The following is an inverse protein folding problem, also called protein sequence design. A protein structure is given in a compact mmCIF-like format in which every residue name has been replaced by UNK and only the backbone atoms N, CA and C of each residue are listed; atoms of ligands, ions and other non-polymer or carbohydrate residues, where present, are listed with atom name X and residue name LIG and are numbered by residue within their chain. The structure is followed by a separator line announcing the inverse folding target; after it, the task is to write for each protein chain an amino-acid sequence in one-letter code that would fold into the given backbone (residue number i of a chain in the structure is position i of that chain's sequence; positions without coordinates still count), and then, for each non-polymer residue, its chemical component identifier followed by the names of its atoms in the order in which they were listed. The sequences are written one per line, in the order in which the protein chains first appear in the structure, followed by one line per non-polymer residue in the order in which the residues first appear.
data_IF_745789837392
#
_entry.id   IF_745789837392
#
_cell.length_a   1.000
_cell.length_b   1.000
_cell.length_c   1.000
_cell.angle_alpha   90.00
_cell.angle_beta   90.00
_cell.angle_gamma   90.00
#
_symmetry.space_group_name_H-M   'P 1'
#
loop_
_entity.id
_entity.type
_entity.pdbx_description
1 polymer ?
#
# COMPACT_ATOMS: atom_id res chain seq x y z
N UNK A 1 -50.92 -41.56 4.82
CA UNK A 1 -51.52 -39.98 5.06
C UNK A 1 -50.42 -39.04 4.72
N UNK A 2 -50.99 -38.34 3.05
CA UNK A 2 -50.50 -37.15 2.52
C UNK A 2 -51.20 -35.94 3.38
N UNK A 3 -49.84 -34.81 3.42
CA UNK A 3 -49.40 -33.86 2.33
C UNK A 3 -48.53 -33.01 2.78
N UNK A 4 -47.85 -32.76 1.42
CA UNK A 4 -46.94 -31.74 2.10
C UNK A 4 -47.04 -30.15 1.63
N UNK A 5 -46.22 -29.18 2.07
CA UNK A 5 -46.58 -27.99 1.64
C UNK A 5 -45.15 -27.78 1.51
N UNK A 6 -45.71 -26.93 -0.50
CA UNK A 6 -44.61 -26.26 -0.86
C UNK A 6 -45.13 -24.55 -0.87
N UNK A 7 -44.31 -23.47 -0.80
CA UNK A 7 -44.76 -22.38 -1.56
C UNK A 7 -43.82 -21.65 -2.01
N UNK A 8 -43.67 -22.24 -3.53
CA UNK A 8 -44.45 -20.85 -4.97
C UNK A 8 -43.30 -19.80 -4.34
N UNK A 9 -42.45 -19.51 -5.59
CA UNK A 9 -41.93 -18.38 -6.18
C UNK A 9 -42.83 -17.98 -7.18
N UNK A 10 -42.84 -16.68 -6.79
CA UNK A 10 -43.53 -15.73 -8.22
C UNK A 10 -42.51 -14.78 -8.38
N UNK A 11 -42.00 -14.62 -9.56
CA UNK A 11 -41.12 -13.03 -10.15
C UNK A 11 -42.07 -11.81 -10.18
N UNK A 12 -41.34 -10.84 -10.08
CA UNK A 12 -42.19 -9.22 -10.05
C UNK A 12 -41.54 -8.67 -11.68
N UNK A 13 -42.87 -8.57 -12.21
CA UNK A 13 -42.45 -8.19 -13.51
C UNK A 13 -41.80 -6.64 -13.67
N UNK A 14 -41.24 -6.70 -14.83
CA UNK A 14 -41.05 -5.24 -15.56
C UNK A 14 -42.46 -4.63 -16.04
N UNK A 15 -42.13 -3.02 -15.69
CA UNK A 15 -43.21 -2.28 -16.26
C UNK A 15 -41.89 -1.00 -16.84
N UNK A 16 -42.23 -1.38 -18.22
CA UNK A 16 -41.86 -0.21 -19.09
C UNK A 16 -42.99 1.08 -19.26
N UNK A 17 -42.64 2.16 -19.23
CA UNK A 17 -43.40 3.29 -19.43
C UNK A 17 -42.01 4.37 -20.21
N UNK A 18 -42.34 4.08 -21.77
CA UNK A 18 -41.38 4.91 -22.69
C UNK A 18 -42.47 6.86 -22.33
N UNK A 19 -41.86 7.53 -22.38
CA UNK A 19 -42.56 8.45 -23.07
C UNK A 19 -41.24 9.55 -24.06
N UNK A 20 -41.82 9.99 -25.05
CA UNK A 20 -40.94 10.22 -25.73
C UNK A 20 -40.79 11.97 -26.15
N UNK A 21 -40.19 12.10 -26.93
CA UNK A 21 -39.70 13.52 -27.22
C UNK A 21 -40.51 14.92 -27.06
N UNK A 22 -40.25 16.15 -27.04
CA UNK A 22 -40.40 17.13 -27.39
C UNK A 22 -39.86 18.50 -26.42
N UNK A 23 -38.62 19.02 -27.45
CA UNK A 23 -38.78 20.40 -27.61
C UNK A 23 -37.23 21.20 -28.02
N UNK A 24 -36.43 20.93 -29.48
CA UNK A 24 -36.15 21.55 -30.14
C UNK A 24 -36.33 23.16 -30.59
N UNK A 25 -36.01 23.74 -30.60
CA UNK A 25 -35.92 25.45 -31.66
C UNK A 25 -36.29 26.50 -30.90
N UNK A 26 -35.08 28.03 -30.71
CA UNK A 26 -35.47 29.06 -30.93
C UNK A 26 -35.24 29.75 -29.72
N UNK A 27 -34.28 30.89 -29.71
CA UNK A 27 -34.86 32.32 -29.71
C UNK A 27 -32.93 32.73 -30.49
N UNK A 28 -33.04 33.28 -31.52
CA UNK A 28 -31.61 33.85 -31.75
C UNK A 28 -31.86 35.47 -31.54
N UNK A 29 -30.31 35.84 -31.59
CA UNK A 29 -30.10 37.29 -31.31
C UNK A 29 -30.76 38.20 -31.40
N UNK A 30 -30.62 39.80 -30.79
CA UNK A 30 -29.37 40.96 -31.19
C UNK A 30 -29.40 41.56 -30.08
N UNK A 31 -28.56 42.83 -30.26
CA UNK A 31 -27.80 42.80 -30.40
C UNK A 31 -26.73 44.40 -29.73
N UNK A 32 -25.18 44.42 -29.74
CA UNK A 32 -24.65 45.48 -29.34
C UNK A 32 -24.36 46.30 -28.51
N UNK A 33 -23.19 46.57 -27.12
CA UNK A 33 -22.61 47.32 -26.72
C UNK A 33 -21.63 47.46 -26.57
N UNK A 34 -20.35 48.57 -26.89
CA UNK A 34 -19.24 49.03 -26.23
C UNK A 34 -18.17 48.22 -26.16
N UNK A 35 -17.05 47.95 -26.81
CA UNK A 35 -15.59 48.30 -26.72
C UNK A 35 -15.26 48.23 -25.08
N UNK A 36 -14.61 47.72 -24.14
CA UNK A 36 -13.41 47.34 -23.46
C UNK A 36 -12.14 46.84 -24.08
N UNK A 37 -11.17 47.56 -24.39
CA UNK A 37 -10.14 47.04 -24.98
C UNK A 37 -9.06 46.73 -23.93
N UNK A 38 -9.42 46.10 -22.79
CA UNK A 38 -8.56 45.63 -21.44
C UNK A 38 -7.12 45.06 -22.07
N UNK A 39 -6.19 45.39 -22.08
CA UNK A 39 -4.86 44.56 -21.99
C UNK A 39 -5.14 43.26 -21.38
N UNK A 40 -4.34 42.40 -22.15
CA UNK A 40 -4.19 41.36 -21.63
C UNK A 40 -3.28 40.86 -20.63
N UNK A 41 -3.94 40.97 -19.00
CA UNK A 41 -3.50 40.62 -18.07
C UNK A 41 -3.30 39.03 -17.77
N UNK A 42 -2.10 39.06 -18.65
CA UNK A 42 -1.71 37.55 -17.92
C UNK A 42 -1.62 37.28 -16.75
N UNK A 43 -3.13 36.43 -16.48
CA UNK A 43 -3.68 35.71 -15.79
C UNK A 43 -2.71 34.22 -15.95
N UNK A 44 -1.88 34.49 -14.92
CA UNK A 44 -0.91 32.99 -14.96
C UNK A 44 -2.29 32.82 -13.77
N UNK A 45 -2.74 31.59 -14.41
CA UNK A 45 -4.17 30.89 -13.72
C UNK A 45 -3.06 30.01 -12.68
N UNK A 46 -2.99 30.82 -11.26
CA UNK A 46 -2.42 29.63 -10.41
C UNK A 46 -3.30 28.33 -10.27
N UNK A 47 -2.97 27.45 -11.08
CA UNK A 47 -3.39 25.93 -10.81
C UNK A 47 -3.28 25.79 -9.68
N UNK A 48 -4.39 25.47 -9.20
CA UNK A 48 -4.67 24.87 -7.68
C UNK A 48 -4.07 23.64 -7.34
N UNK A 49 -2.69 23.33 -6.41
CA UNK A 49 -2.44 22.40 -6.63
C UNK A 49 -3.38 21.08 -6.14
N UNK A 50 -2.73 20.04 -6.97
CA UNK A 50 -3.43 19.21 -7.18
C UNK A 50 -3.06 17.63 -5.96
N UNK A 51 -3.49 17.51 -5.15
CA UNK A 51 -3.64 16.21 -4.20
C UNK A 51 -2.74 14.88 -4.43
N UNK A 52 -1.93 14.19 -4.06
CA UNK A 52 -1.41 12.96 -4.76
C UNK A 52 -1.37 12.08 -3.29
N UNK A 53 -1.31 11.23 -3.06
CA UNK A 53 -0.97 10.28 -2.46
C UNK A 53 -0.06 9.30 -2.67
N UNK A 54 0.95 9.03 -1.34
CA UNK A 54 2.10 7.70 -1.80
C UNK A 54 2.12 6.54 -0.91
N UNK A 55 1.20 5.73 -0.94
CA UNK A 55 0.61 5.01 -0.36
C UNK A 55 1.47 3.79 -0.16
N UNK A 56 2.14 3.45 1.37
CA UNK A 56 3.31 2.27 1.50
C UNK A 56 2.24 1.36 2.37
N UNK A 57 2.71 0.36 2.23
CA UNK A 57 1.88 -0.59 3.19
C UNK A 57 2.75 -2.35 3.69
N UNK A 58 2.42 -2.89 4.51
CA UNK A 58 3.60 -3.35 5.26
C UNK A 58 4.71 -3.28 6.05
N UNK A 59 5.45 -4.05 6.79
CA UNK A 59 6.15 -2.97 7.27
C UNK A 59 7.21 -2.05 6.78
N UNK A 60 7.04 -1.06 6.62
CA UNK A 60 7.91 0.31 6.62
C UNK A 60 8.56 0.86 7.76
N UNK A 61 9.58 1.64 7.56
CA UNK A 61 10.15 2.85 8.42
C UNK A 61 9.99 3.90 7.38
N UNK A 62 9.95 4.85 8.39
CA UNK A 62 10.36 6.62 7.83
C UNK A 62 11.44 7.16 8.47
N UNK A 63 12.65 7.42 7.41
CA UNK A 63 13.30 8.68 8.39
C UNK A 63 13.49 9.74 7.90
N UNK A 64 14.26 10.86 8.65
CA UNK A 64 14.60 12.25 7.75
C UNK A 64 15.43 11.44 6.44
N UNK A 65 15.82 12.20 5.72
CA UNK A 65 17.10 11.67 4.75
C UNK A 65 18.25 12.80 5.13
N UNK A 66 19.55 12.21 5.50
CA UNK A 66 20.74 12.63 6.08
C UNK A 66 20.86 13.33 4.78
N UNK A 67 21.15 13.05 3.54
CA UNK A 67 21.33 13.78 2.00
C UNK A 67 20.83 15.04 1.42
N UNK A 68 19.36 15.23 2.45
CA UNK A 68 18.24 16.03 1.64
C UNK A 68 17.18 16.38 3.22
N UNK A 69 17.65 17.85 3.60
CA UNK A 69 16.63 18.03 4.77
C UNK A 69 15.47 18.04 4.37
N UNK A 70 15.08 18.23 3.21
CA UNK A 70 13.94 18.42 2.48
C UNK A 70 13.37 17.18 1.77
N UNK A 71 13.90 15.74 2.68
CA UNK A 71 13.92 14.64 2.02
C UNK A 71 13.25 13.64 2.79
N UNK A 72 12.80 12.75 2.77
CA UNK A 72 12.43 11.97 3.43
C UNK A 72 13.05 9.85 3.12
N UNK A 73 13.46 9.31 3.92
CA UNK A 73 13.43 7.91 3.33
C UNK A 73 12.60 6.72 3.46
N UNK A 74 11.81 6.36 3.04
CA UNK A 74 10.98 5.32 3.12
C UNK A 74 12.15 3.61 3.38
N UNK A 75 11.92 2.56 4.32
CA UNK A 75 13.21 1.82 3.88
C UNK A 75 12.40 0.82 4.78
N UNK A 76 12.33 -0.68 4.06
CA UNK A 76 11.49 -1.53 3.77
C UNK A 76 12.64 -3.20 3.82
N UNK A 77 12.47 -4.25 4.89
CA UNK A 77 13.62 -5.11 4.40
C UNK A 77 13.37 -5.92 3.40
N UNK A 78 14.25 -6.31 2.40
CA UNK A 78 14.20 -7.93 1.41
C UNK A 78 13.77 -8.92 2.24
N UNK A 79 12.98 -9.42 2.72
CA UNK A 79 12.29 -10.48 3.20
C UNK A 79 12.46 -11.53 2.72
N UNK A 80 12.74 -13.01 3.39
CA UNK A 80 12.86 -14.09 2.66
C UNK A 80 11.28 -14.77 2.20
N UNK A 81 11.16 -14.93 1.07
CA UNK A 81 9.68 -15.25 0.66
C UNK A 81 9.02 -13.93 -0.05
N UNK A 82 9.19 -12.99 0.47
CA UNK A 82 8.65 -12.05 -0.18
C UNK A 82 9.37 -11.48 -1.84
N UNK A 83 7.96 -11.11 -2.63
CA UNK A 83 8.56 -10.45 -3.77
C UNK A 83 9.07 -9.12 -3.95
N UNK A 84 9.30 -8.95 -5.29
CA UNK A 84 10.32 -7.51 -5.71
C UNK A 84 9.44 -6.59 -5.27
N UNK A 85 9.95 -5.08 -4.78
CA UNK A 85 9.07 -3.80 -4.83
C UNK A 85 8.67 -3.32 -5.78
N UNK A 86 7.14 -3.40 -5.56
CA UNK A 86 6.31 -2.76 -7.18
C UNK A 86 5.81 -1.32 -6.67
N UNK A 87 5.94 -0.75 -7.28
CA UNK A 87 5.48 0.92 -7.63
C UNK A 87 4.66 0.92 -9.12
N UNK A 88 2.95 1.06 -8.19
CA UNK A 88 1.87 1.12 -8.95
C UNK A 88 1.24 2.03 -9.32
N UNK A 89 1.01 2.57 -10.15
CA UNK A 89 0.16 3.87 -10.99
C UNK A 89 -0.75 3.28 -11.64
N UNK A 90 -1.27 4.15 -12.96
CA UNK A 90 -1.81 3.59 -14.14
C UNK A 90 -0.81 2.70 -14.77
N UNK A 91 0.52 2.36 -14.55
CA UNK A 91 1.25 2.01 -15.41
C UNK A 91 2.34 0.87 -13.77
N UNK A 92 3.36 -0.03 -13.76
CA UNK A 92 3.59 -0.46 -13.02
C UNK A 92 5.15 -0.67 -13.49
N UNK A 93 5.51 -0.89 -12.19
CA UNK A 93 7.26 -1.06 -12.07
C UNK A 93 7.76 -2.53 -10.78
N UNK A 94 8.58 -3.01 -11.41
CA UNK A 94 9.03 -4.06 -10.10
C UNK A 94 10.35 -3.74 -10.30
N UNK A 95 10.96 -3.81 -9.51
CA UNK A 95 12.34 -3.32 -8.61
C UNK A 95 12.76 -4.17 -7.64
N UNK A 96 14.21 -4.58 -8.00
CA UNK A 96 14.94 -5.24 -7.41
C UNK A 96 15.32 -4.69 -5.84
N UNK A 97 15.95 -5.15 -5.10
CA UNK A 97 16.27 -4.64 -4.28
C UNK A 97 17.36 -3.80 -4.10
N UNK A 98 17.52 -2.43 -3.92
CA UNK A 98 18.37 -1.68 -3.94
C UNK A 98 17.70 -0.09 -3.42
N UNK A 99 18.21 1.23 -3.99
CA UNK A 99 18.01 2.23 -3.18
C UNK A 99 17.43 2.97 -4.81
N UNK A 100 16.10 3.74 -4.01
CA UNK A 100 15.49 4.33 -5.26
C UNK A 100 15.22 5.52 -5.16
N UNK A 101 14.48 6.58 -5.80
CA UNK A 101 14.18 8.28 -5.14
C UNK A 101 13.11 8.08 -6.81
N UNK A 102 12.03 8.32 -5.82
CA UNK A 102 10.24 8.43 -6.64
C UNK A 102 10.76 10.29 -6.23
N UNK A 103 10.60 10.57 -7.96
CA UNK A 103 10.44 11.93 -7.90
C UNK A 103 8.97 12.43 -8.44
N UNK A 104 8.84 13.83 -7.68
CA UNK A 104 7.34 14.11 -7.86
C UNK A 104 7.13 15.74 -8.79
N UNK A 105 6.44 16.05 -8.87
CA UNK A 105 6.37 17.80 -9.54
C UNK A 105 5.63 18.71 -8.64
N UNK A 106 6.45 18.28 -6.96
CA UNK A 106 6.27 19.39 -6.28
C UNK A 106 6.98 20.11 -6.51
N UNK A 107 6.43 21.62 -6.03
CA UNK A 107 6.93 22.66 -5.86
C UNK A 107 7.78 23.35 -4.69
N UNK A 108 7.27 22.96 -3.48
CA UNK A 108 8.05 23.12 -2.10
C UNK A 108 8.00 21.78 -1.75
N UNK A 109 8.67 21.44 -0.46
CA UNK A 109 8.66 20.38 0.59
C UNK A 109 7.83 21.01 1.46
N UNK A 110 6.99 19.55 1.93
CA UNK A 110 6.04 19.53 2.29
C UNK A 110 6.26 19.77 4.19
N UNK A 111 5.33 20.14 5.03
CA UNK A 111 5.40 20.57 6.79
C UNK A 111 5.60 19.15 7.35
N UNK A 112 5.93 17.67 6.90
CA UNK A 112 5.81 16.63 7.40
C UNK A 112 5.14 16.22 8.83
N UNK A 113 4.11 16.41 8.70
CA UNK A 113 3.27 16.23 9.63
C UNK A 113 3.16 14.79 10.31
N UNK A 114 3.50 14.11 11.17
CA UNK A 114 3.61 12.75 11.26
C UNK A 114 2.17 12.45 12.30
N UNK A 115 1.33 11.85 11.86
CA UNK A 115 0.05 10.93 12.61
C UNK A 115 0.98 10.48 14.09
N UNK A 116 0.20 10.55 14.81
CA UNK A 116 0.69 10.68 16.57
C UNK A 116 0.53 9.15 16.51
N UNK A 117 -0.14 8.24 16.11
CA UNK A 117 -0.52 6.77 16.18
C UNK A 117 0.63 6.17 15.45
N UNK A 118 1.94 6.76 14.62
CA UNK A 118 2.78 6.37 14.26
C UNK A 118 4.01 5.93 15.06
N UNK A 119 3.79 4.40 15.12
CA UNK A 119 5.33 3.90 16.16
C UNK A 119 6.50 4.69 16.18
N UNK A 120 6.64 5.25 17.40
CA UNK A 120 8.39 5.97 16.88
C UNK A 120 9.25 4.85 17.55
N UNK A 121 10.57 4.88 16.82
CA UNK A 121 11.94 4.14 17.12
C UNK A 121 12.71 5.07 16.99
N UNK A 122 13.59 5.06 18.14
CA UNK A 122 15.03 5.83 18.49
C UNK A 122 15.72 5.05 17.06
N UNK A 123 17.14 5.71 15.99
CA UNK A 123 17.96 4.74 15.40
C UNK A 123 18.97 6.09 15.49
N UNK A 124 19.96 5.52 15.48
CA UNK A 124 20.94 5.92 15.55
C UNK A 124 21.54 6.61 14.35
N UNK A 125 22.40 7.03 13.85
CA UNK A 125 22.53 7.52 12.44
C UNK A 125 23.38 6.15 11.77
N UNK A 126 24.55 5.82 12.69
CA UNK A 126 25.19 4.81 12.57
C UNK A 126 24.39 3.25 11.89
N UNK A 127 22.92 3.01 12.42
CA UNK A 127 22.23 2.47 12.12
C UNK A 127 21.46 2.30 10.95
N UNK A 128 21.28 3.86 10.86
CA UNK A 128 20.92 4.17 9.33
C UNK A 128 21.81 3.94 8.04
N UNK A 129 22.67 4.15 8.76
CA UNK A 129 23.72 3.91 7.64
C UNK A 129 24.18 2.51 7.20
N UNK A 130 24.21 2.17 8.18
CA UNK A 130 24.33 0.19 7.97
C UNK A 130 23.09 -0.25 7.30
N UNK A 131 21.92 0.59 7.51
CA UNK A 131 20.70 0.26 6.75
C UNK A 131 21.12 0.16 5.14
N UNK A 132 21.35 1.60 5.20
CA UNK A 132 21.45 1.77 3.31
C UNK A 132 22.65 1.33 3.17
N UNK A 133 23.69 0.43 3.53
CA UNK A 133 24.65 -0.15 3.16
C UNK A 133 24.91 -1.75 2.79
N UNK A 134 23.37 -2.33 3.63
CA UNK A 134 22.95 -4.06 3.73
C UNK A 134 22.76 -3.89 2.05
N UNK A 135 23.12 -4.35 1.46
CA UNK A 135 22.82 -4.92 -0.21
C UNK A 135 22.19 -6.16 -0.10
N UNK A 136 21.29 -5.82 -0.71
CA UNK A 136 20.50 -6.93 -1.27
C UNK A 136 19.17 -7.41 -0.13
N UNK A 137 19.73 -6.75 0.92
CA UNK A 137 18.71 -6.74 2.12
C UNK A 137 17.53 -5.94 2.16
N UNK A 138 17.63 -4.77 1.60
CA UNK A 138 16.62 -3.54 1.99
C UNK A 138 16.17 -3.11 0.43
N UNK A 139 15.21 -2.21 0.58
CA UNK A 139 14.54 -1.54 -0.27
C UNK A 139 15.01 0.25 0.62
N UNK A 140 15.57 0.96 0.06
CA UNK A 140 15.26 2.60 0.44
C UNK A 140 14.64 2.89 -0.95
N UNK A 141 13.25 3.85 -0.15
CA UNK A 141 13.01 4.92 -1.14
C UNK A 141 13.16 6.45 -0.78
N UNK A 142 14.02 7.41 -1.76
CA UNK A 142 14.19 8.74 -1.22
C UNK A 142 12.92 9.51 -2.05
N UNK A 143 12.10 10.19 -1.18
CA UNK A 143 10.99 11.04 -1.20
C UNK A 143 11.03 12.46 -0.68
N UNK A 144 10.63 13.46 -1.88
CA UNK A 144 10.21 14.49 -0.98
C UNK A 144 9.10 14.23 -0.01
N UNK A 145 10.18 15.68 1.09
CA UNK A 145 8.73 15.42 2.19
C UNK A 145 7.29 15.94 2.03
N UNK A 146 6.57 14.82 2.91
CA UNK A 146 5.20 14.89 2.36
C UNK A 146 4.65 15.68 2.77
N UNK A 147 3.66 16.57 2.82
CA UNK A 147 2.43 17.62 3.84
C UNK A 147 2.15 16.68 5.08
N UNK A 148 1.49 15.54 4.90
CA UNK A 148 1.66 14.75 5.83
C UNK A 148 1.48 13.08 5.76
N UNK A 149 1.70 12.35 6.72
CA UNK A 149 1.65 11.13 6.80
C UNK A 149 0.51 10.83 7.57
N UNK A 150 -0.81 10.11 6.53
CA UNK A 150 -1.81 9.63 6.82
C UNK A 150 -2.20 8.04 6.94
N UNK A 151 -3.01 7.52 8.00
CA UNK A 151 -3.17 6.49 8.04
C UNK A 151 -4.06 6.00 6.76
N UNK A 152 -3.02 4.73 6.37
CA UNK A 152 -4.12 4.14 4.92
C UNK A 152 -4.76 2.72 5.61
N UNK A 153 -3.90 2.67 6.86
CA UNK A 153 -4.79 0.98 7.18
C UNK A 153 -4.07 0.57 8.65
N UNK A 154 -4.87 -0.29 9.43
CA UNK A 154 -4.49 -0.17 11.37
C UNK A 154 -5.11 -1.43 11.25
N UNK A 155 -4.65 -2.15 12.19
CA UNK A 155 -4.48 -3.69 13.13
C UNK A 155 -4.36 -3.78 14.61
N UNK A 156 -4.91 -4.53 15.21
CA UNK A 156 -5.11 -4.27 16.38
C UNK A 156 -3.64 -4.88 16.43
N UNK A 157 -2.91 -4.85 17.48
CA UNK A 157 -1.81 -5.34 17.68
C UNK A 157 -0.98 -4.68 19.17
N UNK A 158 -0.05 -5.47 19.46
CA UNK A 158 0.93 -5.05 20.39
C UNK A 158 2.27 -4.75 20.58
N UNK A 159 2.87 -3.62 20.74
CA UNK A 159 4.05 -3.02 19.83
C UNK A 159 5.10 -1.88 21.56
N UNK A 160 6.01 -2.83 21.57
CA UNK A 160 7.24 -2.59 22.36
C UNK A 160 8.42 -3.29 22.57
N UNK A 161 9.50 -2.07 22.99
CA UNK A 161 11.26 -2.82 23.55
C UNK A 161 11.54 -3.77 23.72
N UNK A 162 10.47 -4.89 24.98
CA UNK A 162 10.78 -6.43 24.98
C UNK A 162 9.57 -7.11 24.78
N UNK A 163 10.24 -8.26 24.83
CA UNK A 163 9.72 -9.49 24.40
C UNK A 163 8.71 -10.31 24.96
N UNK A 164 7.86 -10.94 25.54
CA UNK A 164 6.28 -10.23 24.47
C UNK A 164 6.07 -8.62 24.39
N UNK A 165 5.83 -7.90 23.85
CA UNK A 165 5.51 -6.89 23.91
C UNK A 165 4.11 -6.65 24.79
N UNK A 166 4.10 -5.85 26.31
CA UNK A 166 3.06 -6.25 27.22
C UNK A 166 2.31 -5.72 26.78
N UNK A 167 0.85 -5.98 27.75
CA UNK A 167 -0.38 -6.59 27.24
C UNK A 167 -0.77 -4.76 26.67
N UNK A 168 -0.30 -3.80 28.15
CA UNK A 168 -0.76 -2.24 28.53
C UNK A 168 -0.64 -1.63 26.91
N UNK A 169 0.26 -2.42 25.96
CA UNK A 169 0.62 -1.52 24.74
C UNK A 169 -0.40 -2.10 23.37
N UNK A 170 -0.98 -2.78 23.62
CA UNK A 170 -2.24 -3.22 22.75
C UNK A 170 -2.76 -1.74 22.22
N UNK A 171 -3.41 -2.07 20.96
CA UNK A 171 -3.94 -0.72 20.22
C UNK A 171 -4.05 -1.12 18.60
N UNK A 172 -4.79 -0.07 18.56
CA UNK A 172 -5.34 -0.08 16.88
C UNK A 172 -3.92 0.55 16.22
N UNK A 173 -2.55 0.04 15.89
CA UNK A 173 -1.63 0.51 15.33
C UNK A 173 -1.41 0.94 14.06
N UNK A 174 -1.11 1.99 13.16
CA UNK A 174 -1.06 1.58 11.52
C UNK A 174 0.09 1.07 10.75
N UNK A 175 -0.91 0.15 9.96
CA UNK A 175 -0.13 -0.73 9.44
C UNK A 175 0.27 -0.25 8.03
N UNK A 176 -0.48 0.68 6.85
CA UNK A 176 -0.03 1.24 5.96
C UNK A 176 -0.87 2.49 6.19
N UNK A 177 0.39 3.13 5.45
CA UNK A 177 0.56 4.54 5.44
C UNK A 177 0.43 5.89 4.33
N UNK A 178 -0.43 6.73 3.94
CA UNK A 178 -0.47 7.58 2.45
C UNK A 178 0.30 8.33 3.12
N UNK A 179 1.50 8.94 2.15
CA UNK A 179 2.16 9.85 2.19
C UNK A 179 1.56 11.26 1.55
N UNK A 180 0.74 12.45 2.03
CA UNK A 180 0.42 13.29 1.17
C UNK A 180 1.04 13.98 0.31
N UNK A 181 0.58 14.39 -0.65
CA UNK A 181 2.09 15.62 -1.64
C UNK A 181 0.56 16.68 -2.47
N UNK A 182 0.81 17.85 -2.34
CA UNK A 182 0.46 19.35 -2.93
C UNK A 182 1.48 19.52 -4.35
N UNK A 183 0.51 18.38 -5.52
CA UNK A 183 1.83 18.36 -6.92
C UNK A 183 1.28 19.50 -8.00
N UNK A 184 1.98 20.02 -8.70
CA UNK A 184 1.76 21.28 -9.67
C UNK A 184 1.00 20.26 -10.81
N UNK A 185 1.13 18.79 -10.67
CA UNK A 185 0.87 18.14 -11.91
C UNK A 185 0.29 16.81 -12.02
N UNK A 186 -0.65 15.73 -12.42
CA UNK A 186 -0.31 14.42 -12.58
C UNK A 186 0.87 14.10 -13.29
N UNK A 187 1.43 14.81 -14.46
CA UNK A 187 2.66 14.44 -14.66
C UNK A 187 4.08 14.68 -14.91
N UNK A 188 4.92 13.74 -14.91
CA UNK A 188 6.64 14.15 -14.13
C UNK A 188 6.77 13.34 -13.06
N UNK A 189 6.45 12.32 -12.51
CA UNK A 189 6.67 11.21 -11.89
C UNK A 189 7.07 9.87 -12.44
N UNK A 190 8.59 10.56 -11.59
CA UNK A 190 9.52 8.92 -12.03
C UNK A 190 9.76 8.41 -11.00
N UNK A 191 10.95 6.95 -11.20
CA UNK A 191 11.37 6.20 -10.41
C UNK A 191 12.88 6.18 -10.66
N UNK A 192 13.73 6.24 -9.92
CA UNK A 192 14.97 6.04 -10.64
C UNK A 192 15.94 5.39 -9.57
N UNK A 193 17.25 4.84 -9.91
CA UNK A 193 17.69 4.89 -8.64
C UNK A 193 18.79 3.50 -9.15
N UNK A 194 19.34 3.11 -7.99
CA UNK A 194 20.80 1.84 -8.00
C UNK A 194 20.53 0.86 -7.33
N UNK A 195 19.88 -0.34 -8.24
CA UNK A 195 19.28 -1.84 -7.75
C UNK A 195 20.29 -2.62 -7.14
N UNK A 196 20.96 -3.24 -6.21
CA UNK A 196 22.31 -3.29 -5.70
C UNK A 196 23.08 -4.32 -6.97
N UNK A 197 22.18 -4.74 -8.18
CA UNK A 197 22.92 -4.86 -9.28
C UNK A 197 22.94 -3.91 -10.73
N UNK A 198 22.66 -2.83 -10.75
CA UNK A 198 23.57 -1.86 -11.51
C UNK A 198 22.80 -0.69 -11.44
N UNK A 199 22.07 -0.10 -12.51
CA UNK A 199 21.82 1.39 -12.46
C UNK A 199 19.92 1.05 -13.11
N UNK A 200 19.17 1.95 -12.71
CA UNK A 200 17.82 2.34 -12.79
C UNK A 200 17.81 3.68 -13.60
N UNK A 201 18.16 3.76 -15.22
CA UNK A 201 17.34 5.16 -15.54
C UNK A 201 16.13 5.80 -14.69
N UNK A 202 15.60 7.07 -15.46
CA UNK A 202 14.73 7.35 -14.59
C UNK A 202 13.68 7.11 -15.57
N UNK A 203 12.49 5.69 -15.14
CA UNK A 203 11.27 5.18 -15.46
C UNK A 203 10.12 6.47 -14.91
N UNK A 204 9.24 6.80 -16.33
CA UNK A 204 8.11 7.48 -15.90
C UNK A 204 6.94 6.93 -15.28
N UNK A 205 6.58 7.49 -14.20
CA UNK A 205 4.90 7.32 -13.83
C UNK A 205 3.64 7.47 -14.36
N UNK A 206 2.82 6.29 -14.98
CA UNK A 206 1.82 7.47 -15.50
C UNK A 206 1.08 7.66 -14.06
N UNK A 207 0.64 8.67 -13.78
CA UNK A 207 -0.40 8.76 -12.65
C UNK A 207 -1.44 9.31 -13.24
N UNK A 208 -2.71 8.84 -13.52
CA UNK A 208 -3.95 9.15 -14.18
C UNK A 208 -4.81 9.53 -12.92
N UNK A 209 -4.59 8.68 -11.63
CA UNK A 209 -5.29 9.19 -10.52
C UNK A 209 -4.61 9.50 -9.10
N UNK A 210 -5.21 10.16 -8.05
CA UNK A 210 -3.85 10.92 -7.42
C UNK A 210 -3.68 9.76 -6.26
N UNK A 211 -2.95 8.10 -6.74
CA UNK A 211 -2.80 7.17 -5.79
C UNK A 211 -1.37 6.45 -6.42
N UNK A 212 -0.29 6.67 -5.80
CA UNK A 212 0.59 5.60 -6.34
C UNK A 212 1.10 4.57 -5.09
N UNK A 213 0.70 3.47 -5.69
CA UNK A 213 1.20 2.40 -3.88
C UNK A 213 2.83 1.72 -4.32
N UNK A 214 3.35 1.87 -3.05
CA UNK A 214 4.75 1.28 -2.93
C UNK A 214 4.65 0.08 -2.22
N UNK A 215 4.59 -1.08 -2.87
CA UNK A 215 3.87 -2.44 -1.97
C UNK A 215 5.21 -3.48 -2.21
N UNK A 216 5.54 -4.45 -0.86
CA UNK A 216 6.46 -5.67 -1.11
C UNK A 216 5.66 -6.49 -0.70
N UNK A 217 4.98 -7.32 -1.55
CA UNK A 217 3.75 -8.10 -1.52
C UNK A 217 4.44 -9.92 -0.99
N UNK A 218 3.89 -10.55 -0.25
CA UNK A 218 4.70 -11.77 0.55
C UNK A 218 4.65 -12.55 -1.30
N UNK A 219 5.58 -13.67 -1.45
CA UNK A 219 5.41 -14.54 -2.06
C UNK A 219 4.27 -15.96 -2.69
N UNK A 220 4.40 -15.97 -1.61
CA UNK A 220 2.90 -16.93 -1.20
C UNK A 220 1.50 -15.68 -0.44
N UNK A 221 0.67 -16.34 -1.11
CA UNK A 221 -0.64 -15.45 -0.60
C UNK A 221 -0.44 -15.89 1.68
N UNK A 222 -0.75 -15.30 1.92
CA UNK A 222 -0.73 -15.14 3.48
C UNK A 222 -1.74 -16.86 3.46
N UNK A 223 -1.19 -17.84 4.55
CA UNK A 223 -1.74 -19.04 4.52
C UNK A 223 -3.05 -18.95 4.96
N UNK A 224 -4.33 -18.74 4.92
CA UNK A 224 -5.51 -18.27 5.82
C UNK A 224 -5.36 -19.13 7.00
N UNK A 225 -4.34 -20.00 7.17
CA UNK A 225 -4.20 -21.05 8.55
C UNK A 225 -2.90 -20.56 9.09
N UNK A 226 -2.47 -19.52 9.16
CA UNK A 226 -1.24 -18.41 9.65
C UNK A 226 -2.26 -17.86 11.20
N UNK A 227 -3.04 -18.33 11.69
CA UNK A 227 -3.52 -17.56 12.90
C UNK A 227 -2.53 -17.08 13.88
N UNK A 228 -1.49 -17.40 13.69
CA UNK A 228 -0.12 -16.62 14.51
C UNK A 228 0.62 -15.53 13.54
N UNK A 229 -0.06 -15.03 12.27
CA UNK A 229 0.61 -14.13 11.96
C UNK A 229 2.00 -13.70 11.89
N UNK A 230 2.29 -15.10 11.54
CA UNK A 230 3.94 -15.41 11.12
C UNK A 230 4.22 -14.76 10.20
N UNK A 231 4.11 -14.00 9.34
CA UNK A 231 4.83 -13.63 8.40
C UNK A 231 4.81 -12.26 8.87
N UNK A 232 3.69 -11.64 8.91
CA UNK A 232 3.84 -10.46 9.89
C UNK A 232 4.95 -10.31 10.71
N UNK A 233 4.85 -11.08 11.88
CA UNK A 233 5.71 -10.99 13.06
C UNK A 233 7.30 -10.72 12.39
N UNK A 234 7.55 -12.29 11.25
CA UNK A 234 9.01 -12.38 10.51
C UNK A 234 9.70 -10.86 10.10
N UNK A 235 9.01 -10.22 8.95
CA UNK A 235 8.59 -8.96 8.08
C UNK A 235 8.92 -7.89 8.88
N UNK A 236 8.49 -7.80 10.22
CA UNK A 236 8.65 -6.55 11.50
C UNK A 236 10.38 -6.82 12.03
N UNK A 237 10.13 -8.65 12.79
CA UNK A 237 12.08 -8.88 13.10
C UNK A 237 12.79 -8.34 11.98
N UNK A 238 12.59 -8.56 10.74
CA UNK A 238 13.71 -8.47 9.64
C UNK A 238 13.76 -6.75 9.36
N UNK A 239 12.74 -6.13 9.56
CA UNK A 239 12.72 -4.57 9.58
C UNK A 239 13.53 -4.21 10.37
N UNK A 240 13.19 -4.39 12.07
CA UNK A 240 14.26 -3.97 13.56
C UNK A 240 15.05 -4.32 13.05
N UNK A 241 15.97 -5.29 12.57
CA UNK A 241 16.96 -6.09 12.71
C UNK A 241 17.78 -5.37 11.79
N UNK A 242 17.26 -4.73 10.39
CA UNK A 242 17.62 -3.81 8.96
C UNK A 242 17.99 -3.04 10.21
N UNK A 243 17.38 -2.34 10.46
CA UNK A 243 17.59 -0.56 11.34
C UNK A 243 18.37 -0.85 12.61
N UNK A 244 18.83 -1.86 13.21
CA UNK A 244 19.77 -1.61 14.16
C UNK A 244 18.73 -1.14 15.47
N UNK A 245 17.45 -1.58 15.56
CA UNK A 245 16.42 -1.13 16.75
C UNK A 245 15.94 -2.00 17.28
N UNK A 246 15.57 -2.12 18.76
CA UNK A 246 14.61 -3.67 19.47
C UNK A 246 13.43 -2.82 19.26
N UNK A 247 12.20 -3.48 18.51
CA UNK A 247 10.99 -3.38 18.84
C UNK A 247 10.42 -4.69 18.41
N UNK A 248 9.60 -4.93 19.34
CA UNK A 248 8.54 -6.42 18.90
C UNK A 248 6.98 -5.90 18.29
N UNK A 249 6.40 -7.00 17.51
CA UNK A 249 4.94 -7.11 17.53
C UNK A 249 4.55 -8.24 17.81
N UNK A 250 3.26 -8.06 18.45
CA UNK A 250 2.49 -9.34 18.85
C UNK A 250 1.02 -9.18 18.37
N UNK A 251 0.13 -10.30 18.40
CA UNK A 251 -1.50 -9.72 17.89
C UNK A 251 -2.09 -10.53 18.91
N UNK A 252 -3.68 -10.11 18.59
CA UNK A 252 -4.76 -10.28 19.78
C UNK A 252 -5.25 -11.69 19.84
N UNK A 253 -5.29 -12.56 18.86
CA UNK A 253 -5.38 -14.06 18.97
C UNK A 253 -4.61 -14.88 19.14
N UNK A 254 -3.62 -14.57 20.01
CA UNK A 254 -2.36 -15.17 20.40
C UNK A 254 -2.68 -16.50 21.36
N UNK A 255 -2.34 -17.37 20.80
CA UNK A 255 -1.94 -18.96 21.84
C UNK A 255 -0.58 -19.20 22.00
N UNK A 256 -0.10 -19.64 23.45
CA UNK A 256 1.61 -19.92 24.13
C UNK A 256 2.12 -20.86 23.05
N UNK A 257 1.17 -21.29 22.43
CA UNK A 257 2.09 -21.83 21.18
C UNK A 257 2.24 -21.17 19.98
N UNK A 258 1.51 -19.97 19.48
CA UNK A 258 2.37 -19.26 18.49
C UNK A 258 3.86 -18.50 19.17
N UNK A 259 4.08 -18.20 20.67
CA UNK A 259 5.12 -18.06 21.32
C UNK A 259 6.12 -18.69 20.90
N UNK A 260 5.98 -20.33 21.33
CA UNK A 260 6.90 -21.41 20.91
C UNK A 260 7.91 -21.18 19.72
N UNK A 261 7.08 -20.86 18.40
CA UNK A 261 7.57 -20.64 17.06
C UNK A 261 7.53 -19.25 16.69
N UNK A 262 7.49 -18.20 17.40
CA UNK A 262 7.82 -16.97 17.14
C UNK A 262 9.31 -16.61 15.98
N UNK A 263 9.14 -16.00 15.25
CA UNK A 263 10.24 -15.85 14.21
C UNK A 263 11.11 -14.58 15.80
N UNK A 264 10.30 -13.46 15.99
CA UNK A 264 11.41 -13.05 16.82
C UNK A 264 11.63 -13.47 18.46
N UNK A 265 11.73 -14.62 18.66
CA UNK A 265 12.37 -15.16 19.68
C UNK A 265 13.81 -15.18 19.78
N UNK A 266 14.97 -15.39 20.48
CA UNK A 266 15.89 -14.97 20.21
C UNK A 266 16.73 -16.74 19.75
N UNK A 267 15.68 -17.52 20.61
CA UNK A 267 16.00 -19.03 20.56
C UNK A 267 15.62 -19.61 19.34
N UNK A 268 14.74 -18.41 18.37
CA UNK A 268 14.21 -19.64 16.85
C UNK A 268 15.01 -18.01 15.96
N UNK A 269 15.96 -17.36 16.45
CA UNK A 269 16.20 -16.86 15.17
C UNK A 269 17.07 -17.39 13.99
N UNK A 270 16.87 -18.96 13.80
CA UNK A 270 17.30 -19.64 12.79
C UNK A 270 16.66 -18.97 11.72
N UNK A 271 17.59 -19.26 10.29
CA UNK A 271 16.78 -18.95 8.85
C UNK A 271 15.46 -19.86 8.66
N UNK A 272 14.49 -19.66 8.67
CA UNK A 272 13.50 -20.83 8.33
C UNK A 272 13.57 -20.97 6.99
N UNK A 273 13.75 -22.14 6.74
CA UNK A 273 14.05 -22.85 5.19
C UNK A 273 12.70 -23.22 4.29
N UNK A 274 12.80 -23.03 3.61
CA UNK A 274 11.97 -23.13 2.24
C UNK A 274 11.31 -24.96 2.97
N UNK A 275 12.32 -25.53 3.52
CA UNK A 275 11.47 -26.59 3.62
C UNK A 275 11.12 -26.98 5.51
N UNK A 276 11.62 -25.91 6.26
CA UNK A 276 10.75 -25.67 7.49
C UNK A 276 9.74 -24.94 7.60
N UNK A 277 9.19 -23.92 6.36
CA UNK A 277 7.96 -23.74 6.12
C UNK A 277 6.84 -24.93 5.62
N UNK A 278 7.78 -25.64 4.80
CA UNK A 278 7.23 -26.91 4.51
C UNK A 278 6.96 -27.90 5.05
N UNK A 279 7.60 -28.03 6.28
CA UNK A 279 7.44 -29.24 7.23
C UNK A 279 6.82 -28.75 8.16
N UNK A 280 6.48 -27.39 8.47
CA UNK A 280 5.00 -26.87 9.29
C UNK A 280 3.96 -27.28 8.53
N UNK A 281 3.83 -26.74 7.25
CA UNK A 281 2.54 -27.35 6.42
C UNK A 281 2.44 -28.25 6.47
N UNK A 282 3.17 -29.02 6.59
CA UNK A 282 3.25 -30.80 6.24
C UNK A 282 2.83 -31.48 7.74
N UNK A 283 3.29 -31.07 8.83
CA UNK A 283 2.98 -31.31 10.22
C UNK A 283 1.80 -30.73 11.13
N UNK A 284 1.43 -30.27 9.97
CA UNK A 284 -0.12 -29.77 10.50
C UNK A 284 -1.14 -31.12 9.98
N UNK A 285 -1.72 -32.00 10.51
CA UNK A 285 -2.51 -32.89 10.20
C UNK A 285 -3.74 -32.71 9.25
N UNK A 286 -3.76 -33.16 8.33
CA UNK A 286 -5.00 -33.35 7.65
C UNK A 286 -6.26 -32.67 7.85
N UNK A 287 -6.94 -31.57 7.37
CA UNK A 287 -7.91 -32.06 7.51
C UNK A 287 -8.69 -31.28 5.67
N UNK A 288 -8.47 -31.92 5.09
CA UNK A 288 -8.68 -31.91 3.37
C UNK A 288 -10.16 -31.29 3.27
N UNK A 289 -10.27 -30.59 2.34
CA UNK A 289 -10.41 -30.93 0.96
C UNK A 289 -9.83 -29.51 -0.11
N UNK A 290 -9.60 -30.01 -1.43
CA UNK A 290 -9.44 -29.74 -2.49
C UNK A 290 -9.45 -27.75 -2.63
N UNK A 291 -8.97 -27.16 -3.40
CA UNK A 291 -8.77 -27.42 -4.82
C UNK A 291 -7.17 -26.86 -5.50
N UNK A 292 -6.55 -28.25 -6.04
CA UNK A 292 -5.27 -27.95 -7.55
C UNK A 292 -6.22 -27.19 -8.44
N UNK A 293 -5.47 -25.76 -8.72
CA UNK A 293 -5.48 -25.99 -10.01
C UNK A 293 -4.41 -25.10 -10.57
N UNK A 294 -3.27 -25.54 -11.40
CA UNK A 294 -2.35 -24.58 -11.68
C UNK A 294 -3.20 -23.72 -12.60
N UNK A 295 -2.21 -22.02 -12.11
CA UNK A 295 -2.52 -21.14 -13.11
C UNK A 295 -1.42 -20.46 -13.56
N UNK A 296 -1.52 -21.03 -14.65
CA UNK A 296 0.27 -20.93 -15.39
C UNK A 296 0.18 -19.09 -15.75
N UNK A 297 1.59 -18.81 -16.01
CA UNK A 297 1.63 -17.76 -16.34
C UNK A 297 0.92 -16.45 -17.35
N UNK A 298 0.65 -15.59 -16.77
CA UNK A 298 0.44 -14.43 -18.11
C UNK A 298 -1.17 -14.51 -18.50
N UNK A 299 -1.36 -13.46 -18.88
CA UNK A 299 -2.49 -12.50 -19.24
C UNK A 299 -4.12 -13.22 -18.66
N UNK A 300 -4.60 -11.99 -18.51
CA UNK A 300 -6.02 -11.62 -18.89
C UNK A 300 -7.39 -12.09 -17.66
N UNK A 301 -7.61 -11.77 -17.01
CA UNK A 301 -8.94 -11.84 -16.59
C UNK A 301 -9.84 -10.42 -17.48
N UNK A 302 -10.84 -11.11 -18.77
CA UNK A 302 -11.79 -10.66 -19.11
C UNK A 302 -12.69 -12.00 -18.92
N UNK A 303 -13.67 -11.99 -17.84
CA UNK A 303 -14.89 -12.82 -18.13
C UNK A 303 -15.66 -12.02 -16.97
N UNK A 304 -16.18 -10.87 -16.68
CA UNK A 304 -17.51 -10.90 -16.04
C UNK A 304 -17.81 -9.29 -16.12
N UNK A 305 -18.82 -8.97 -16.40
CA UNK A 305 -19.54 -7.44 -16.52
C UNK A 305 -19.55 -7.32 -17.57
N UNK A 306 -20.45 -7.99 -18.60
CA UNK A 306 -21.50 -7.76 -19.61
C UNK A 306 -22.85 -7.91 -18.93
N UNK A 307 -23.19 -6.46 -18.25
CA UNK A 307 -24.26 -6.00 -17.75
C UNK A 307 -24.62 -5.01 -16.79
N UNK A 308 -25.48 -4.14 -16.89
CA UNK A 308 -25.35 -2.57 -16.08
C UNK A 308 -25.09 -1.31 -16.37
N UNK A 309 -25.92 -0.88 -17.26
CA UNK A 309 -25.50 0.16 -17.65
C UNK A 309 -25.90 1.40 -16.77
N UNK A 310 -25.17 2.41 -16.41
CA UNK A 310 -25.68 3.56 -16.04
C UNK A 310 -24.26 4.29 -16.06
N UNK A 311 -23.76 5.75 -16.24
CA UNK A 311 -22.32 6.41 -16.49
C UNK A 311 -21.77 6.56 -14.95
N UNK A 312 -22.85 6.37 -13.53
CA UNK A 312 -22.38 6.76 -12.67
C UNK A 312 -21.57 5.66 -11.41
N UNK A 313 -21.07 4.48 -12.28
CA UNK A 313 -20.82 3.14 -12.06
C UNK A 313 -19.05 2.97 -12.29
N UNK A 314 -18.43 3.85 -12.73
CA UNK A 314 -17.09 3.91 -13.35
C UNK A 314 -16.30 4.34 -12.45
N UNK A 315 -16.86 5.61 -11.86
CA UNK A 315 -16.26 6.38 -10.75
C UNK A 315 -15.98 5.66 -9.28
N UNK A 316 -17.08 4.10 -9.01
CA UNK A 316 -17.38 3.21 -8.09
C UNK A 316 -16.46 2.04 -8.54
N UNK A 317 -15.99 1.57 -9.78
CA UNK A 317 -15.29 0.48 -10.13
C UNK A 317 -13.99 1.02 -10.47
N UNK A 318 -13.51 2.36 -10.88
CA UNK A 318 -12.10 2.73 -10.52
C UNK A 318 -12.01 2.85 -9.20
N UNK A 319 -12.68 2.87 -8.46
CA UNK A 319 -12.35 2.85 -6.62
C UNK A 319 -12.40 1.55 -6.40
N UNK A 320 -13.32 0.51 -6.43
CA UNK A 320 -13.07 -1.01 -6.34
C UNK A 320 -11.76 -1.64 -6.96
N UNK A 321 -11.33 -1.07 -8.10
CA UNK A 321 -10.36 -1.73 -8.47
C UNK A 321 -9.28 -0.38 -8.12
N UNK A 322 -9.03 0.05 -8.21
CA UNK A 322 -7.53 0.86 -7.62
C UNK A 322 -7.61 0.91 -6.44
N UNK A 323 -8.75 1.18 -4.95
CA UNK A 323 -8.73 0.90 -3.51
C UNK A 323 -9.29 -0.19 -3.33
N UNK A 324 -9.25 -1.65 -3.78
CA UNK A 324 -9.78 -2.71 -3.29
C UNK A 324 -7.58 -3.15 -3.03
N UNK A 325 -7.73 -3.60 -2.01
CA UNK A 325 -6.51 -4.06 -1.11
C UNK A 325 -6.35 -5.50 -2.13
N UNK A 326 -4.79 -5.48 -3.21
CA UNK A 326 -4.42 -6.74 -2.88
C UNK A 326 -3.79 -6.63 -1.80
N UNK A 327 -4.29 -8.03 -1.45
CA UNK A 327 -3.62 -8.63 0.17
C UNK A 327 -2.37 -8.30 0.32
N UNK A 328 -1.74 -7.09 0.39
CA UNK A 328 -0.64 -6.78 1.49
C UNK A 328 -1.44 -6.89 3.25
N UNK A 329 -1.54 -8.64 3.05
CA UNK A 329 -2.01 -8.97 4.60
C UNK A 329 -1.05 -8.66 5.75
N UNK A 330 0.14 -8.20 5.45
CA UNK A 330 0.75 -7.72 6.33
C UNK A 330 0.57 -6.61 7.43
N UNK A 331 0.21 -6.76 8.66
CA UNK A 331 -0.69 -6.95 9.42
C UNK A 331 0.85 -5.59 10.54
N UNK A 332 2.00 -5.62 9.92
CA UNK A 332 3.15 -5.24 11.01
C UNK A 332 2.77 -3.55 11.17
N UNK A 333 2.98 -2.88 12.26
CA UNK A 333 2.86 -1.96 12.01
C UNK A 333 4.17 -0.91 11.36
N UNK A 334 3.60 0.24 11.20
CA UNK A 334 4.66 1.51 10.36
C UNK A 334 5.60 1.68 11.55
N UNK A 335 7.01 2.19 11.12
CA UNK A 335 7.66 2.93 12.35
C UNK A 335 8.03 4.49 11.79
N UNK A 336 8.31 5.07 12.54
CA UNK A 336 8.71 6.66 12.48
C UNK A 336 10.27 6.61 12.93
N UNK A 337 10.76 7.29 12.63
CA UNK A 337 12.27 6.71 13.07
C UNK A 337 12.98 8.86 13.21
N UNK A 338 13.64 8.51 14.75
CA UNK A 338 13.93 9.43 14.82
C UNK A 338 15.67 9.37 15.59
N UNK A 339 16.36 10.50 15.46
CA UNK A 339 17.68 10.40 15.66
C UNK A 339 17.73 10.75 17.36
#
# INVERSE_FOLDING_TARGET
MTHPRHCSAKPLALVGISLVALLFVACNQKPSSTNSRSSPRTLSADIAPTTVFIQFEGPWAFAPDPQDPNGVLALAPKAQGHLDLYVKASNAQTLASGIYTLSLPTTTAGAGTLDPDIVQAQVTPAGLQHTLDATGLRYAVRLPKPDAYIPGGRAESRVGGTYPPPASTQGNHITAVSLRYAVSSLTGFSISGTPDTGTLNPVPLNVETPLVRVVIEPAQLDDPLDQCETHSRESFRDLVKLLGVTQFVDFPNYTSACQQVDPQRAANQRPRTSQDRLAAAWNKNLWEEDMQAPRLAGVGFPAWISSFGNGKMRSLLAYVVLFTHPAGDCRSPILALHF
#
